data_IF_077729558577
#
_entry.id   IF_077729558577
#
_cell.length_a   1.000
_cell.length_b   1.000
_cell.length_c   1.000
_cell.angle_alpha   90.00
_cell.angle_beta   90.00
_cell.angle_gamma   90.00
#
_symmetry.space_group_name_H-M   'P 1'
#
loop_
_entity.id
_entity.type
_entity.pdbx_description
1 polymer ?
#
# COMPACT_ATOMS: atom_id res chain seq x y z
N UNK A 1 -16.00 39.72 29.32
CA UNK A 1 -14.67 39.76 28.55
C UNK A 1 -14.22 38.28 28.36
N UNK A 2 -14.33 37.55 27.77
CA UNK A 2 -14.09 36.00 27.45
C UNK A 2 -12.98 35.87 26.77
N UNK A 3 -11.61 35.57 26.71
CA UNK A 3 -10.43 35.37 26.29
C UNK A 3 -10.35 33.81 26.11
N UNK A 4 -10.15 33.76 24.63
CA UNK A 4 -10.06 32.72 23.78
C UNK A 4 -8.64 32.67 23.69
N UNK A 5 -8.21 31.27 24.79
CA UNK A 5 -6.39 31.14 24.49
C UNK A 5 -6.59 29.88 23.35
N UNK A 6 -6.98 30.52 21.83
CA UNK A 6 -6.44 29.55 21.02
C UNK A 6 -4.65 29.01 21.45
N UNK A 7 -4.82 27.85 22.08
CA UNK A 7 -3.93 26.88 22.19
C UNK A 7 -3.56 26.17 20.00
N UNK A 8 -2.67 27.13 19.75
CA UNK A 8 -2.07 26.55 18.67
C UNK A 8 -1.23 25.33 18.51
N UNK A 9 -2.03 23.88 19.12
CA UNK A 9 -0.93 22.65 18.67
C UNK A 9 -0.08 22.97 17.86
N UNK A 10 1.29 23.35 18.05
CA UNK A 10 2.25 23.16 16.97
C UNK A 10 2.36 21.77 16.60
N UNK A 11 1.56 21.04 15.71
CA UNK A 11 1.42 19.29 14.91
C UNK A 11 2.82 19.82 14.85
N UNK A 12 3.94 19.54 15.16
CA UNK A 12 5.29 19.29 14.46
C UNK A 12 5.08 18.27 13.32
N UNK A 13 5.02 18.21 12.43
CA UNK A 13 4.76 17.15 11.30
C UNK A 13 6.04 16.44 11.79
N UNK A 14 5.12 15.06 11.95
CA UNK A 14 6.62 13.99 12.26
C UNK A 14 7.41 14.24 10.56
N UNK A 15 8.73 13.64 11.33
CA UNK A 15 9.62 13.04 9.88
C UNK A 15 10.29 11.86 10.05
N UNK A 16 10.29 10.63 8.95
CA UNK A 16 10.83 9.61 9.12
C UNK A 16 12.09 9.67 10.21
N UNK A 17 12.29 8.94 10.96
CA UNK A 17 13.30 8.22 11.95
C UNK A 17 14.55 7.40 11.22
N UNK A 18 15.25 7.81 10.64
CA UNK A 18 16.20 7.50 9.71
C UNK A 18 17.31 6.49 10.72
N UNK A 19 17.77 7.02 11.80
CA UNK A 19 18.62 6.26 13.00
C UNK A 19 18.85 5.01 12.98
N UNK A 20 17.51 4.14 12.78
CA UNK A 20 16.76 2.86 12.81
C UNK A 20 17.38 2.14 11.31
N UNK A 21 17.72 3.00 10.58
CA UNK A 21 17.27 2.65 9.24
C UNK A 21 18.36 2.30 8.44
N UNK A 22 18.86 1.27 7.82
CA UNK A 22 19.89 1.23 6.68
C UNK A 22 19.62 1.48 5.38
N UNK A 23 20.05 2.72 4.33
CA UNK A 23 20.15 3.15 2.91
C UNK A 23 20.31 1.45 2.68
N UNK A 24 19.47 0.99 1.45
CA UNK A 24 19.82 -0.20 0.55
C UNK A 24 20.20 0.73 -1.02
N UNK A 25 19.65 1.53 -0.95
CA UNK A 25 19.77 2.14 -2.36
C UNK A 25 19.80 3.56 -2.45
N UNK A 26 20.48 4.79 -3.10
CA UNK A 26 20.34 6.28 -2.92
C UNK A 26 20.67 6.75 -4.19
N UNK A 27 19.42 7.04 -5.04
CA UNK A 27 18.91 7.76 -6.11
C UNK A 27 18.06 8.69 -5.95
N UNK A 28 17.18 9.01 -6.65
CA UNK A 28 16.55 10.62 -6.68
C UNK A 28 15.14 9.95 -5.36
N UNK A 29 15.09 8.53 -5.36
CA UNK A 29 14.62 8.32 -3.67
C UNK A 29 15.45 7.71 -2.89
N UNK A 30 15.59 7.92 -1.90
CA UNK A 30 16.52 6.58 -0.61
C UNK A 30 15.31 5.38 -0.29
N UNK A 31 15.73 4.07 -0.90
CA UNK A 31 15.23 2.98 -0.60
C UNK A 31 16.19 2.52 0.73
N UNK A 32 15.38 2.17 2.01
CA UNK A 32 16.20 1.11 3.03
C UNK A 32 15.48 0.17 3.06
N UNK A 33 16.77 -0.57 3.56
CA UNK A 33 16.68 -1.88 4.17
C UNK A 33 15.13 -2.41 4.46
N UNK A 34 14.43 -3.61 3.86
CA UNK A 34 13.50 -3.83 4.58
C UNK A 34 13.12 -4.02 6.31
N UNK A 35 12.20 -3.68 6.51
CA UNK A 35 12.70 -4.00 8.63
C UNK A 35 11.17 -4.57 9.07
N UNK A 36 10.76 -5.21 9.81
CA UNK A 36 9.63 -6.02 10.42
C UNK A 36 8.86 -4.86 10.57
N UNK A 37 7.43 -4.97 10.31
CA UNK A 37 6.58 -4.20 11.01
C UNK A 37 6.55 -3.22 12.47
N UNK A 38 7.03 -3.61 13.68
CA UNK A 38 7.21 -3.07 14.65
C UNK A 38 8.14 -2.07 14.74
N UNK A 39 8.94 -2.31 13.64
CA UNK A 39 10.51 -1.19 13.34
C UNK A 39 9.78 -0.66 12.55
N UNK A 40 9.07 -0.38 11.49
CA UNK A 40 8.50 0.48 10.96
C UNK A 40 7.25 1.13 11.73
N UNK A 41 6.70 0.91 12.64
CA UNK A 41 5.68 1.48 13.46
C UNK A 41 6.18 2.61 13.95
N UNK A 42 7.79 2.73 14.23
CA UNK A 42 8.10 3.07 15.32
C UNK A 42 8.89 4.49 14.75
N UNK A 43 9.29 4.13 13.37
CA UNK A 43 10.20 4.88 12.89
C UNK A 43 9.38 6.04 11.76
N UNK A 44 7.83 5.62 11.51
CA UNK A 44 7.56 6.51 10.08
C UNK A 44 6.46 7.33 11.02
N UNK A 45 6.50 8.28 10.32
CA UNK A 45 6.42 9.87 10.37
C UNK A 45 4.47 10.04 10.61
N UNK A 46 3.69 8.67 10.41
CA UNK A 46 2.09 8.12 10.03
C UNK A 46 2.07 6.68 10.61
N UNK A 47 0.59 6.53 11.61
CA UNK A 47 0.20 5.44 12.05
C UNK A 47 -0.27 4.41 10.90
N UNK A 48 0.59 3.33 10.40
CA UNK A 48 -0.09 2.70 9.15
C UNK A 48 -0.73 1.19 9.95
N UNK A 49 -2.45 1.08 9.62
CA UNK A 49 -2.96 0.22 9.54
C UNK A 49 -2.52 -1.32 8.46
N UNK A 50 -2.48 -2.29 8.80
CA UNK A 50 -2.06 -3.38 7.67
C UNK A 50 -3.40 -4.48 7.80
N UNK A 51 -3.58 -4.85 6.38
CA UNK A 51 -4.75 -5.76 6.37
C UNK A 51 -4.50 -6.61 7.09
N UNK A 52 -6.06 -6.91 7.25
CA UNK A 52 -6.54 -8.58 8.07
C UNK A 52 -7.09 -9.16 7.46
N UNK A 53 -7.50 -9.12 6.39
CA UNK A 53 -7.83 -10.06 5.60
C UNK A 53 -7.16 -10.01 4.04
N UNK A 54 -7.07 -11.54 3.89
CA UNK A 54 -6.91 -11.54 2.77
C UNK A 54 -7.83 -13.32 1.83
N UNK A 55 -7.38 -13.17 0.69
CA UNK A 55 -8.54 -14.21 -0.25
C UNK A 55 -7.28 -15.65 -0.08
N UNK A 56 -6.48 -15.17 0.23
CA UNK A 56 -5.54 -17.15 0.33
C UNK A 56 -4.83 -16.48 1.98
N UNK A 57 -4.14 -17.98 2.64
CA UNK A 57 -3.23 -17.99 3.31
C UNK A 57 -1.86 -17.64 2.79
N UNK A 58 -1.42 -16.30 3.77
CA UNK A 58 -0.04 -15.59 3.04
C UNK A 58 0.97 -15.46 4.12
N UNK A 59 2.52 -15.58 3.86
CA UNK A 59 3.36 -15.36 4.65
C UNK A 59 3.38 -13.58 4.96
N UNK A 60 3.73 -13.16 6.25
CA UNK A 60 4.30 -11.84 5.81
C UNK A 60 5.61 -11.76 5.38
N UNK A 61 5.88 -10.13 4.69
CA UNK A 61 7.03 -10.05 4.76
C UNK A 61 7.64 -9.06 5.20
N UNK A 62 8.75 -8.09 5.12
CA UNK A 62 9.03 -7.24 6.03
C UNK A 62 8.54 -5.92 5.09
N UNK A 63 8.29 -4.58 5.99
CA UNK A 63 8.12 -3.53 5.32
C UNK A 63 9.42 -3.10 4.87
N UNK A 64 8.72 -2.27 3.46
CA UNK A 64 9.84 -1.54 2.43
C UNK A 64 9.58 -0.51 2.91
N UNK A 65 10.45 0.69 3.29
CA UNK A 65 10.58 1.97 3.21
C UNK A 65 11.17 3.13 2.47
N UNK A 66 10.63 4.17 1.81
CA UNK A 66 11.25 5.06 0.82
C UNK A 66 10.70 6.65 1.30
N UNK A 67 12.26 7.24 1.34
CA UNK A 67 12.38 8.65 1.50
C UNK A 67 11.94 9.11 -0.17
N UNK A 68 10.87 9.15 -0.54
CA UNK A 68 10.73 10.24 -1.98
C UNK A 68 11.14 11.51 -2.08
N UNK A 69 11.79 11.11 -3.31
CA UNK A 69 12.57 12.80 -3.84
C UNK A 69 13.70 13.08 -2.73
N UNK A 70 14.14 12.41 -2.35
CA UNK A 70 15.60 12.38 -0.86
C UNK A 70 14.94 12.87 0.20
N UNK A 71 13.51 12.49 0.87
CA UNK A 71 12.56 13.29 1.66
C UNK A 71 12.94 12.31 2.72
N UNK A 72 12.63 13.02 4.02
CA UNK A 72 12.33 12.69 5.26
C UNK A 72 11.13 12.57 5.48
N UNK A 73 10.33 13.55 4.88
CA UNK A 73 8.86 13.92 4.75
C UNK A 73 7.85 13.42 4.12
N UNK A 74 8.37 13.07 2.97
CA UNK A 74 7.55 12.19 1.83
C UNK A 74 8.06 10.91 1.94
N UNK A 75 7.33 9.83 2.56
CA UNK A 75 7.32 8.52 2.94
C UNK A 75 5.96 7.89 2.24
N UNK A 76 7.04 6.88 1.65
CA UNK A 76 6.27 5.76 1.18
C UNK A 76 6.57 4.05 1.37
N UNK A 77 5.56 3.71 2.12
CA UNK A 77 5.80 2.10 2.90
C UNK A 77 5.07 1.24 2.13
N UNK A 78 5.60 0.16 1.65
CA UNK A 78 4.85 -1.15 0.85
C UNK A 78 5.78 -2.69 1.85
N UNK A 79 4.22 -3.48 1.88
CA UNK A 79 4.91 -4.89 2.27
C UNK A 79 3.62 -5.44 1.46
N UNK A 80 4.55 -6.49 1.24
CA UNK A 80 3.92 -7.75 0.11
C UNK A 80 3.41 -9.25 1.26
N UNK A 81 2.20 -9.26 0.61
CA UNK A 81 1.45 -10.59 1.12
C UNK A 81 1.24 -12.21 -0.04
N UNK A 82 2.35 -12.33 -0.29
CA UNK A 82 2.23 -14.06 -1.16
C UNK A 82 2.00 -15.07 -0.52
N UNK A 83 1.07 -15.59 -1.43
CA UNK A 83 0.28 -16.82 -1.09
C UNK A 83 1.34 -17.97 -0.81
N UNK A 84 0.72 -18.75 -0.04
CA UNK A 84 1.52 -19.94 0.59
C UNK A 84 1.17 -21.11 0.62
N UNK A 85 -0.49 -21.10 -0.62
CA UNK A 85 -1.15 -22.07 -1.27
C UNK A 85 0.20 -23.27 -1.98
N UNK A 86 -0.39 -24.50 -1.80
CA UNK A 86 0.69 -25.58 -2.47
C UNK A 86 0.45 -25.48 -4.15
N UNK A 87 -1.02 -25.15 -4.95
CA UNK A 87 -1.29 -25.11 -6.04
C UNK A 87 -0.89 -24.11 -7.10
N UNK A 88 -0.61 -22.99 -5.78
CA UNK A 88 -0.02 -21.88 -6.66
C UNK A 88 1.60 -21.95 -6.88
N UNK A 89 2.01 -22.82 -6.15
CA UNK A 89 3.91 -22.95 -6.25
C UNK A 89 4.22 -23.50 -7.22
N UNK A 90 4.10 -25.14 -7.58
CA UNK A 90 4.25 -25.76 -8.34
C UNK A 90 3.61 -26.51 -8.87
N UNK A 91 3.69 -26.90 -10.45
CA UNK A 91 3.22 -28.01 -11.30
C UNK A 91 4.51 -28.62 -11.80
N UNK A 92 4.84 -29.64 -11.21
CA UNK A 92 5.62 -30.75 -11.74
C UNK A 92 5.65 -31.13 -12.77
N UNK A 93 6.81 -30.82 -14.13
CA UNK A 93 6.52 -31.05 -15.50
C UNK A 93 5.96 -30.00 -16.22
N UNK A 94 5.56 -28.88 -15.87
CA UNK A 94 5.29 -27.14 -16.67
C UNK A 94 7.03 -26.31 -16.90
N UNK A 95 6.60 -25.98 -17.55
CA UNK A 95 7.50 -25.26 -18.50
C UNK A 95 7.56 -23.82 -18.15
N UNK A 96 6.23 -23.44 -17.69
CA UNK A 96 5.61 -22.51 -17.04
C UNK A 96 5.76 -22.67 -15.52
N UNK A 97 5.92 -21.63 -14.33
CA UNK A 97 5.70 -21.67 -13.23
C UNK A 97 4.78 -20.56 -13.37
N UNK A 98 3.40 -20.69 -12.63
CA UNK A 98 2.49 -19.58 -12.19
C UNK A 98 3.19 -18.86 -11.30
N UNK A 99 2.93 -17.55 -11.73
CA UNK A 99 2.88 -16.60 -10.85
C UNK A 99 2.97 -16.49 -9.31
N UNK A 100 3.26 -16.33 -7.76
CA UNK A 100 2.46 -16.75 -6.60
C UNK A 100 1.79 -15.58 -6.73
N UNK A 101 0.07 -15.88 -6.49
CA UNK A 101 -0.65 -14.89 -6.12
C UNK A 101 0.11 -14.22 -4.86
N UNK A 102 -0.48 -12.85 -5.02
CA UNK A 102 -0.21 -11.71 -3.83
C UNK A 102 -1.08 -10.72 -3.46
N UNK A 103 -1.13 -9.73 -2.58
CA UNK A 103 -1.37 -8.25 -1.75
C UNK A 103 -0.12 -7.73 -2.15
N UNK A 104 0.14 -6.52 -2.86
CA UNK A 104 0.98 -5.24 -2.34
C UNK A 104 0.09 -4.54 -1.89
N UNK A 105 0.03 -3.95 -0.28
CA UNK A 105 0.08 -2.89 0.28
C UNK A 105 0.74 -2.04 0.35
N UNK A 106 0.47 -0.56 -0.67
CA UNK A 106 1.47 0.60 -0.08
C UNK A 106 0.67 1.59 0.16
N UNK A 107 1.29 2.62 1.56
CA UNK A 107 0.74 3.57 1.98
C UNK A 107 1.85 4.49 1.84
N UNK A 108 1.65 5.77 1.62
CA UNK A 108 2.26 7.19 1.11
C UNK A 108 1.78 8.17 2.36
N UNK A 109 2.08 8.91 2.76
CA UNK A 109 1.69 10.11 3.41
C UNK A 109 1.55 11.63 2.80
N UNK A 110 1.77 11.42 1.05
CA UNK A 110 1.76 12.29 0.43
C UNK A 110 0.96 11.84 -1.02
N UNK A 111 0.48 12.60 -1.68
CA UNK A 111 -0.07 12.54 -3.04
C UNK A 111 1.41 11.88 -4.18
N UNK A 112 1.10 10.71 -4.37
CA UNK A 112 2.43 9.68 -5.40
C UNK A 112 1.72 10.39 -6.91
N UNK A 113 0.79 11.57 -7.39
CA UNK A 113 0.37 11.39 -8.78
C UNK A 113 -1.29 10.89 -9.15
N UNK A 114 -1.46 9.96 -8.07
CA UNK A 114 -2.90 9.26 -8.53
C UNK A 114 -4.51 9.88 -8.98
N UNK A 115 -4.12 11.25 -8.02
CA UNK A 115 -5.55 12.23 -8.23
C UNK A 115 -5.31 13.01 -9.48
N UNK A 116 -4.08 13.02 -9.95
CA UNK A 116 -3.93 14.33 -11.20
C UNK A 116 -4.07 13.01 -12.52
N UNK A 117 -3.71 12.05 -12.08
CA UNK A 117 -3.33 10.95 -13.48
C UNK A 117 -4.50 9.63 -13.78
N UNK A 118 -5.80 9.74 -12.68
CA UNK A 118 -6.79 8.79 -12.64
C UNK A 118 -7.51 8.90 -13.61
N UNK A 119 -7.74 10.06 -14.30
CA UNK A 119 -8.42 10.43 -15.59
C UNK A 119 -8.34 9.92 -16.54
N UNK A 120 -6.85 10.28 -16.95
CA UNK A 120 -5.94 9.61 -18.17
C UNK A 120 -5.50 7.92 -17.97
N UNK A 121 -5.59 7.53 -16.95
CA UNK A 121 -5.47 6.23 -16.72
C UNK A 121 -6.63 5.22 -16.75
N UNK A 122 -7.69 5.24 -16.97
CA UNK A 122 -8.86 4.94 -17.29
C UNK A 122 -9.16 4.32 -15.73
N UNK A 123 -9.71 4.53 -14.54
CA UNK A 123 -9.81 4.16 -13.33
C UNK A 123 -11.19 4.21 -13.62
N UNK A 124 -11.86 3.59 -12.77
CA UNK A 124 -13.42 3.12 -12.28
C UNK A 124 -13.37 3.97 -11.06
N UNK A 125 -14.42 4.30 -10.59
CA UNK A 125 -15.11 5.14 -9.12
C UNK A 125 -15.81 3.93 -8.46
N UNK A 126 -15.28 3.29 -7.23
CA UNK A 126 -15.76 2.71 -6.77
C UNK A 126 -15.93 2.76 -4.96
N UNK A 127 -16.92 2.04 -4.72
CA UNK A 127 -17.09 2.49 -3.02
C UNK A 127 -16.54 1.80 -2.33
N UNK A 128 -15.75 1.58 -1.46
CA UNK A 128 -15.05 0.61 -0.36
C UNK A 128 -15.56 0.95 0.73
N UNK A 129 -16.37 2.27 1.46
CA UNK A 129 -16.77 2.11 2.70
C UNK A 129 -18.13 3.42 2.56
N UNK A 130 -18.80 3.52 3.48
CA UNK A 130 -19.86 4.49 3.63
C UNK A 130 -19.26 6.27 2.75
N UNK A 131 -17.89 6.02 3.07
CA UNK A 131 -17.65 7.89 3.29
C UNK A 131 -16.39 7.50 2.60
N UNK A 132 -15.85 6.44 1.70
CA UNK A 132 -14.35 6.51 1.39
C UNK A 132 -14.54 5.68 -0.33
N UNK A 133 -14.67 6.73 -1.11
CA UNK A 133 -14.50 6.53 -2.78
C UNK A 133 -13.62 6.11 -2.92
N UNK A 134 -12.62 4.82 -3.96
CA UNK A 134 -11.64 4.48 -4.45
C UNK A 134 -11.37 4.85 -6.13
N UNK A 135 -10.45 4.50 -6.52
CA UNK A 135 -10.16 4.42 -8.04
C UNK A 135 -10.02 2.99 -8.40
N UNK A 136 -10.49 1.73 -8.53
CA UNK A 136 -10.17 0.65 -9.48
C UNK A 136 -9.80 0.99 -10.74
N UNK A 137 -8.70 0.00 -11.00
CA UNK A 137 -8.31 -0.36 -12.36
C UNK A 137 -7.94 -1.91 -12.39
N UNK A 138 -8.41 -3.00 -14.22
CA UNK A 138 -8.12 -3.68 -14.17
C UNK A 138 -6.86 -3.59 -14.56
N UNK A 139 -5.75 -4.44 -14.28
CA UNK A 139 -4.17 -4.16 -14.69
C UNK A 139 -3.94 -5.92 -15.61
N UNK A 140 -3.42 -5.56 -16.30
CA UNK A 140 -3.46 -6.67 -17.41
C UNK A 140 -2.06 -7.10 -17.04
N UNK A 141 -0.58 -6.27 -17.03
CA UNK A 141 0.15 -6.38 -16.80
C UNK A 141 0.67 -7.39 -15.46
N UNK A 142 -0.08 -7.22 -14.64
CA UNK A 142 -0.11 -8.21 -13.58
C UNK A 142 -0.95 -9.50 -13.94
N UNK A 143 -1.84 -9.65 -14.35
CA UNK A 143 -3.00 -10.28 -14.59
C UNK A 143 -3.58 -9.84 -13.22
N UNK A 144 -4.00 -8.76 -13.25
CA UNK A 144 -4.94 -8.38 -11.47
C UNK A 144 -5.38 -7.39 -11.58
N UNK A 145 -5.47 -6.64 -10.69
CA UNK A 145 -6.71 -5.51 -10.11
C UNK A 145 -5.77 -4.46 -9.31
N UNK A 146 -6.11 -3.33 -8.98
CA UNK A 146 -5.22 -2.19 -7.95
C UNK A 146 -6.68 -1.10 -7.31
N UNK A 147 -6.49 -0.86 -6.20
CA UNK A 147 -7.57 -0.06 -5.45
C UNK A 147 -6.95 1.05 -5.25
N UNK A 148 -7.11 2.44 -5.60
CA UNK A 148 -5.78 3.42 -4.98
C UNK A 148 -7.10 4.09 -4.12
N UNK A 149 -7.03 4.99 -2.65
CA UNK A 149 -7.75 6.32 -2.36
C UNK A 149 -7.29 6.87 -1.76
N UNK A 150 -7.89 7.86 -0.64
CA UNK A 150 -7.16 8.73 -0.34
C UNK A 150 -8.27 8.92 0.74
N UNK A 151 -7.12 9.01 2.35
CA UNK A 151 -7.95 9.10 3.68
C UNK A 151 -7.16 10.64 4.20
N UNK A 152 -7.62 11.26 4.21
CA UNK A 152 -7.02 12.89 4.69
C UNK A 152 -5.73 12.90 4.04
N UNK A 153 -4.83 12.95 4.38
CA UNK A 153 -3.46 13.25 3.90
C UNK A 153 -2.71 11.71 3.44
N UNK A 154 -3.20 10.83 3.47
CA UNK A 154 -2.69 9.35 3.08
C UNK A 154 -3.17 8.95 2.02
N UNK A 155 -2.24 8.57 1.15
CA UNK A 155 -2.63 7.52 -0.04
C UNK A 155 -2.48 5.99 0.27
N UNK A 156 -3.44 5.52 -0.30
CA UNK A 156 -3.39 3.60 -0.02
C UNK A 156 -3.39 3.41 -1.05
N UNK A 157 -3.20 2.27 -1.86
CA UNK A 157 -3.17 1.40 -2.82
C UNK A 157 -2.89 0.04 -2.28
N UNK A 158 -3.73 -0.57 -3.37
CA UNK A 158 -3.75 -2.41 -2.87
C UNK A 158 -4.11 -3.08 -4.33
N UNK A 159 -2.62 -3.94 -4.76
CA UNK A 159 -2.54 -4.78 -5.92
C UNK A 159 -2.84 -5.84 -5.77
N UNK A 160 -3.65 -6.67 -6.02
CA UNK A 160 -3.83 -8.06 -5.63
C UNK A 160 -3.52 -8.70 -6.98
N UNK A 161 -2.50 -9.50 -7.64
CA UNK A 161 -1.64 -10.60 -8.36
C UNK A 161 -2.45 -11.57 -8.68
N UNK A 162 -2.76 -12.62 -9.70
CA UNK A 162 -2.90 -13.11 -9.97
C UNK A 162 -4.08 -14.36 -9.51
N UNK A 163 -5.11 -13.41 -8.42
CA UNK A 163 -6.03 -14.59 -7.82
C UNK A 163 -7.40 -14.84 -9.15
N UNK A 164 -7.86 -14.31 -9.64
CA UNK A 164 -9.17 -14.11 -10.58
C UNK A 164 -8.85 -13.72 -11.91
N UNK A 165 -9.75 -14.55 -12.31
CA UNK A 165 -10.15 -13.86 -13.90
C UNK A 165 -11.70 -13.07 -14.29
N UNK A 166 -11.89 -12.86 -13.17
CA UNK A 166 -13.07 -12.33 -13.09
C UNK A 166 -12.77 -10.91 -11.89
N UNK A 167 -13.43 -10.03 -13.16
CA UNK A 167 -13.23 -9.02 -12.84
C UNK A 167 -14.57 -8.19 -11.84
N UNK A 168 -15.29 -8.41 -11.28
CA UNK A 168 -16.24 -8.24 -10.42
C UNK A 168 -15.59 -8.80 -9.07
N UNK A 169 -15.13 -10.18 -9.50
CA UNK A 169 -14.19 -10.89 -7.64
C UNK A 169 -13.05 -10.30 -7.53
N UNK A 170 -12.19 -9.89 -8.47
CA UNK A 170 -11.20 -8.96 -7.90
C UNK A 170 -11.27 -7.74 -7.37
N UNK A 171 -12.26 -6.53 -7.90
CA UNK A 171 -12.56 -5.64 -7.51
C UNK A 171 -13.60 -6.02 -5.46
N UNK A 172 -14.38 -7.02 -5.37
CA UNK A 172 -15.34 -7.10 -4.00
C UNK A 172 -13.79 -7.97 -2.99
N UNK A 173 -13.04 -8.31 -3.72
CA UNK A 173 -11.87 -8.69 -2.69
C UNK A 173 -10.89 -7.73 -1.98
N UNK A 174 -10.28 -6.40 -3.28
CA UNK A 174 -9.74 -5.65 -2.98
C UNK A 174 -10.68 -4.77 -1.87
N UNK A 175 -12.12 -4.66 -2.49
CA UNK A 175 -12.92 -3.66 -1.69
C UNK A 175 -13.03 -4.54 0.23
N UNK A 176 -12.93 -5.63 0.27
CA UNK A 176 -12.77 -6.83 1.36
C UNK A 176 -11.66 -6.16 2.17
N UNK A 177 -10.33 -6.30 1.49
CA UNK A 177 -8.99 -6.23 1.91
C UNK A 177 -9.09 -5.20 2.45
N UNK A 178 -9.67 -3.42 1.66
CA UNK A 178 -9.55 -2.19 2.09
C UNK A 178 -10.02 -1.58 3.47
N UNK A 179 -11.03 -2.39 3.42
CA UNK A 179 -12.01 -2.42 4.38
C UNK A 179 -11.50 -3.26 5.96
N UNK A 180 -10.40 -4.29 5.82
CA UNK A 180 -10.05 -4.85 7.27
C UNK A 180 -8.65 -3.85 7.46
N UNK A 181 -8.21 -2.78 6.89
CA UNK A 181 -7.28 -2.32 7.03
C UNK A 181 -7.81 -1.24 8.33
#
# INVERSE_FOLDING_TARGET
MFLLLIMSACTSEKKLDTRKLEVAEEDVNILYKPVDKKKAEVVLPYEIEYPTYFPFEHEETNVAIVGWEDSNEKIVTSIRYPSIEEDDRWNEGSIYQPAIPNVNYTVANFDRYYSEYADMNGYDEIKIGDDITGLFKLNKEISGAELHWFDGKIEYNLQIMYYSEDTKELEDELIKIANSI
#
